data_IF_747442110951
#
_entry.id   IF_747442110951
#
_cell.length_a   1.000
_cell.length_b   1.000
_cell.length_c   1.000
_cell.angle_alpha   90.00
_cell.angle_beta   90.00
_cell.angle_gamma   90.00
#
_symmetry.space_group_name_H-M   'P 1'
#
loop_
_entity.id
_entity.type
_entity.pdbx_description
1 polymer ?
#
# COMPACT_ATOMS: atom_id res chain seq x y z
N UNK A 1 19.34 24.74 16.50
CA UNK A 1 19.10 23.59 17.54
C UNK A 1 17.72 23.14 17.62
N UNK A 2 17.96 21.54 17.01
CA UNK A 2 16.75 20.65 16.90
C UNK A 2 15.97 20.41 17.97
N UNK A 3 14.90 20.75 18.24
CA UNK A 3 14.19 20.62 19.60
C UNK A 3 13.69 18.71 19.99
N UNK A 4 13.74 18.39 21.00
CA UNK A 4 13.32 16.90 21.16
C UNK A 4 12.06 16.58 20.49
N UNK A 5 10.89 17.22 20.37
CA UNK A 5 9.79 16.97 19.62
C UNK A 5 10.04 16.74 18.33
N UNK A 6 10.89 18.00 17.26
CA UNK A 6 11.35 18.11 16.12
C UNK A 6 11.94 16.03 15.41
N UNK A 7 12.87 16.04 16.83
CA UNK A 7 13.71 14.67 16.31
C UNK A 7 12.54 13.19 16.68
N UNK A 8 12.24 13.70 17.61
CA UNK A 8 11.38 12.11 17.62
C UNK A 8 10.37 12.18 16.21
N UNK A 9 10.04 13.44 15.67
CA UNK A 9 9.04 13.42 15.05
C UNK A 9 9.38 13.01 13.76
N UNK A 10 10.94 13.21 13.49
CA UNK A 10 11.73 12.68 11.93
C UNK A 10 12.41 11.06 12.03
N UNK A 11 11.92 10.56 12.92
CA UNK A 11 12.17 9.63 13.11
C UNK A 11 11.24 8.51 11.86
N UNK A 12 11.13 7.27 11.00
CA UNK A 12 10.95 6.60 10.16
C UNK A 12 9.48 5.69 10.72
N UNK A 13 9.45 5.08 11.74
CA UNK A 13 7.88 4.54 12.66
C UNK A 13 7.23 5.78 13.57
N UNK A 14 7.85 6.89 13.53
CA UNK A 14 6.89 7.91 14.75
C UNK A 14 5.44 7.81 14.09
N UNK A 15 5.02 7.76 12.80
CA UNK A 15 3.67 7.40 12.18
C UNK A 15 3.05 6.35 13.20
N UNK A 16 3.53 5.51 12.94
CA UNK A 16 3.33 3.85 13.44
C UNK A 16 2.87 4.02 14.83
N UNK A 17 3.60 4.50 15.55
CA UNK A 17 3.77 5.08 17.01
C UNK A 17 1.90 5.96 17.63
N UNK A 18 2.35 7.02 16.83
CA UNK A 18 0.95 8.21 16.83
C UNK A 18 -0.48 7.09 16.51
N UNK A 19 -0.46 6.57 15.33
CA UNK A 19 -1.45 5.43 15.23
C UNK A 19 -1.61 4.52 16.43
N UNK A 20 -0.31 3.68 17.06
CA UNK A 20 -0.75 2.91 17.93
C UNK A 20 -1.40 3.52 19.05
N UNK A 21 -0.83 5.01 19.37
CA UNK A 21 -1.46 5.46 20.78
C UNK A 21 -3.02 6.07 20.43
N UNK A 22 -3.15 6.55 19.27
CA UNK A 22 -4.35 7.31 19.03
C UNK A 22 -5.74 5.94 18.76
N UNK A 23 -5.08 4.89 18.46
CA UNK A 23 -6.09 3.40 18.28
C UNK A 23 -5.86 2.82 19.40
N UNK A 24 -4.75 2.90 20.62
CA UNK A 24 -5.37 2.15 21.73
C UNK A 24 -4.97 0.76 20.91
N UNK A 25 -3.90 0.57 19.98
CA UNK A 25 -3.50 -0.65 19.73
C UNK A 25 -1.95 -0.96 20.32
N UNK A 26 -1.87 -2.28 20.81
CA UNK A 26 -0.70 -2.98 21.35
C UNK A 26 -0.31 -3.75 20.72
N UNK A 27 -0.72 -3.75 19.29
CA UNK A 27 -0.17 -5.12 18.76
C UNK A 27 1.28 -4.30 17.75
N UNK A 28 2.12 -5.53 17.55
CA UNK A 28 3.46 -4.98 16.62
C UNK A 28 2.86 -4.19 15.32
N UNK A 29 3.69 -3.35 14.95
CA UNK A 29 3.56 -2.38 13.70
C UNK A 29 4.90 -2.43 13.26
N UNK A 30 4.94 -2.07 11.68
CA UNK A 30 6.55 -2.04 10.87
C UNK A 30 6.29 -0.75 9.68
N UNK A 31 6.93 -0.49 9.19
CA UNK A 31 6.76 0.74 8.23
C UNK A 31 7.54 0.58 7.44
N UNK A 32 6.99 0.54 6.09
CA UNK A 32 8.20 0.09 4.49
C UNK A 32 8.01 1.41 3.86
N UNK A 33 9.31 1.97 3.95
CA UNK A 33 8.99 2.58 2.28
C UNK A 33 10.26 2.11 1.50
N UNK A 34 9.48 2.11 0.25
CA UNK A 34 10.15 1.58 -0.71
C UNK A 34 10.05 2.61 -2.25
N UNK A 35 10.08 4.46 -2.05
CA UNK A 35 9.72 4.90 -2.82
C UNK A 35 8.55 5.15 -3.93
N UNK A 36 8.36 4.69 -5.08
CA UNK A 36 7.21 4.77 -5.63
C UNK A 36 6.83 3.35 -5.37
N UNK A 37 7.43 2.22 -4.95
CA UNK A 37 7.42 0.96 -4.82
C UNK A 37 6.25 0.60 -3.36
N UNK A 38 6.57 1.68 -2.28
CA UNK A 38 5.96 1.48 -1.21
C UNK A 38 4.53 0.78 -1.15
N UNK A 39 3.86 1.08 -1.74
CA UNK A 39 2.50 -0.27 -1.48
C UNK A 39 2.65 -1.27 -1.75
N UNK A 40 3.31 -1.71 -3.10
CA UNK A 40 3.54 -3.24 -3.10
C UNK A 40 4.49 -3.56 -2.40
N UNK A 41 5.38 -3.20 -2.05
CA UNK A 41 6.53 -3.47 -0.90
C UNK A 41 5.68 -3.83 0.65
N UNK A 42 4.82 -2.71 0.71
CA UNK A 42 4.09 -2.87 2.30
C UNK A 42 3.49 -4.33 1.91
N UNK A 43 2.51 -4.54 0.67
CA UNK A 43 1.39 -5.03 0.52
C UNK A 43 2.32 -6.68 0.70
N UNK A 44 3.41 -6.99 -0.19
CA UNK A 44 3.91 -7.94 0.14
C UNK A 44 4.68 -8.31 0.93
N UNK A 45 5.09 -7.71 2.39
CA UNK A 45 5.22 -7.42 3.45
C UNK A 45 4.38 -7.81 4.67
N UNK A 46 3.20 -7.16 4.97
CA UNK A 46 1.82 -7.66 4.77
C UNK A 46 1.42 -9.36 4.70
N UNK A 47 1.17 -9.82 3.41
CA UNK A 47 1.00 -10.73 3.30
C UNK A 47 2.18 -11.84 3.78
N UNK A 48 3.75 -11.52 3.80
CA UNK A 48 4.28 -12.74 4.81
C UNK A 48 3.85 -12.85 6.12
N UNK A 49 3.60 -11.46 6.61
CA UNK A 49 3.41 -11.31 7.93
C UNK A 49 2.13 -12.52 8.68
N UNK A 50 0.80 -12.02 7.55
CA UNK A 50 0.16 -12.71 7.45
C UNK A 50 0.17 -14.38 7.59
N UNK A 51 0.83 -14.67 6.21
CA UNK A 51 1.52 -16.04 6.28
C UNK A 51 1.96 -16.70 7.64
N UNK A 52 3.14 -15.42 8.24
CA UNK A 52 3.93 -16.37 9.04
C UNK A 52 3.07 -16.43 10.45
N UNK A 53 2.38 -15.32 10.99
CA UNK A 53 1.44 -14.67 12.10
C UNK A 53 0.44 -15.76 12.46
N UNK A 54 -0.56 -15.92 11.42
CA UNK A 54 -1.61 -16.61 11.08
C UNK A 54 -2.89 -15.50 11.91
N UNK A 55 -2.30 -14.06 11.91
CA UNK A 55 -3.43 -13.23 11.92
C UNK A 55 -3.30 -12.22 11.25
N UNK A 56 -4.66 -11.26 11.14
CA UNK A 56 -5.07 -10.57 10.29
C UNK A 56 -4.09 -9.07 10.50
N UNK A 57 -3.95 -8.49 9.48
CA UNK A 57 -2.69 -7.20 8.95
C UNK A 57 -3.56 -6.19 8.63
N UNK A 58 -3.47 -4.93 9.27
CA UNK A 58 -3.82 -4.20 8.65
C UNK A 58 -2.85 -3.33 7.75
N UNK A 59 -2.87 -3.30 6.41
CA UNK A 59 -1.78 -2.40 5.82
C UNK A 59 -2.84 -0.83 5.48
N UNK A 60 -1.96 0.08 6.02
CA UNK A 60 -2.19 1.21 6.11
C UNK A 60 -0.99 1.95 4.63
N UNK A 61 -1.20 2.44 3.81
CA UNK A 61 -0.63 3.61 2.95
C UNK A 61 -1.38 4.47 3.01
N UNK A 62 -0.45 5.37 3.07
CA UNK A 62 -0.48 7.02 3.04
C UNK A 62 0.71 7.98 2.72
N UNK A 63 0.00 8.86 1.71
CA UNK A 63 0.98 9.80 1.56
C UNK A 63 0.57 11.80 1.96
N UNK A 64 1.26 12.60 2.07
CA UNK A 64 0.71 13.91 2.40
C UNK A 64 1.83 14.69 1.39
N UNK A 65 1.79 16.01 1.38
CA UNK A 65 2.56 16.90 0.83
C UNK A 65 3.67 17.07 1.86
N UNK A 66 4.77 17.19 1.11
CA UNK A 66 5.88 17.11 1.87
C UNK A 66 6.62 18.57 2.42
N UNK A 67 7.38 18.98 3.68
CA UNK A 67 7.07 20.67 3.97
C UNK A 67 8.70 20.88 2.67
N UNK A 68 8.77 21.62 3.24
CA UNK A 68 10.48 22.02 2.13
C UNK A 68 11.25 22.13 3.35
N UNK A 69 12.78 21.66 2.24
CA UNK A 69 12.60 22.11 0.60
C UNK A 69 12.45 20.41 -0.02
N UNK A 70 12.16 19.54 0.82
CA UNK A 70 11.43 18.26 0.23
C UNK A 70 10.71 17.99 -1.08
N UNK A 71 9.50 19.42 -0.71
CA UNK A 71 8.53 19.23 -1.28
C UNK A 71 9.30 20.01 -3.37
N UNK A 72 10.15 21.06 -3.30
CA UNK A 72 10.60 20.98 -4.15
C UNK A 72 11.48 19.95 -5.15
N UNK A 73 11.89 18.98 -4.29
CA UNK A 73 12.72 18.09 -4.83
C UNK A 73 11.47 17.02 -5.41
N UNK A 74 10.60 17.15 -5.05
CA UNK A 74 9.53 15.19 -4.88
C UNK A 74 8.00 16.26 -4.31
N UNK A 75 7.16 16.91 -5.25
CA UNK A 75 5.66 17.33 -4.88
C UNK A 75 4.64 16.41 -4.84
N UNK A 76 4.50 16.05 -4.01
CA UNK A 76 3.26 15.32 -3.98
C UNK A 76 1.66 15.87 -3.83
N UNK A 77 0.88 16.23 -4.93
CA UNK A 77 -0.03 17.21 -5.27
C UNK A 77 -1.08 17.08 -4.35
N UNK A 78 -1.35 16.25 -3.60
CA UNK A 78 -2.22 15.96 -2.66
C UNK A 78 -2.57 14.56 -2.11
N UNK A 79 -3.22 14.96 -0.83
CA UNK A 79 -3.12 13.65 0.61
C UNK A 79 -3.85 12.07 -0.18
N UNK A 80 -3.34 11.45 0.18
CA UNK A 80 -4.70 9.96 -0.40
C UNK A 80 -3.96 9.14 0.44
N UNK A 81 -4.65 8.39 1.10
CA UNK A 81 -4.97 6.85 1.66
C UNK A 81 -5.46 5.82 1.52
N UNK A 82 -5.21 4.59 2.07
CA UNK A 82 -5.68 3.29 1.80
C UNK A 82 -5.10 2.74 2.54
N UNK A 83 -6.76 1.69 3.34
CA UNK A 83 -6.44 1.06 4.12
C UNK A 83 -6.76 -0.56 3.81
N UNK A 84 -6.28 -1.56 3.95
CA UNK A 84 -6.58 -3.15 3.58
C UNK A 84 -6.06 -3.76 4.68
N UNK A 85 -7.60 -4.38 5.34
CA UNK A 85 -7.78 -5.65 6.17
C UNK A 85 -7.83 -7.04 5.53
N UNK A 86 -6.77 -7.61 5.86
CA UNK A 86 -5.68 -8.89 5.03
C UNK A 86 -5.74 -10.36 6.18
N UNK A 87 -6.94 -11.42 5.61
CA UNK A 87 -6.82 -12.44 6.32
C UNK A 87 -6.73 -13.68 5.54
N UNK A 88 -6.68 -14.59 6.53
CA UNK A 88 -6.12 -15.89 5.53
C UNK A 88 -7.88 -16.56 5.61
N UNK A 89 -8.43 -16.07 6.08
CA UNK A 89 -9.88 -16.41 7.13
C UNK A 89 -10.73 -15.66 6.07
N UNK A 90 -11.55 -16.06 5.35
CA UNK A 90 -12.63 -15.45 4.99
C UNK A 90 -13.95 -14.85 5.36
N UNK A 91 -14.20 -14.09 5.59
CA UNK A 91 -15.69 -13.82 6.30
C UNK A 91 -16.95 -13.59 5.64
N UNK A 92 -17.95 -14.53 5.64
CA UNK A 92 -18.98 -14.12 4.71
C UNK A 92 -19.84 -12.78 4.93
N UNK A 93 -20.11 -12.30 3.87
CA UNK A 93 -20.44 -11.20 3.63
C UNK A 93 -19.64 -9.91 4.27
N UNK A 94 -18.45 -9.70 4.31
CA UNK A 94 -17.79 -8.77 4.67
C UNK A 94 -15.95 -8.75 3.99
N UNK A 95 -15.26 -9.97 3.34
CA UNK A 95 -14.48 -10.58 2.12
C UNK A 95 -15.41 -9.69 0.93
N UNK A 96 -14.29 -8.80 0.73
CA UNK A 96 -14.75 -8.51 -1.04
C UNK A 96 -14.09 -8.89 -1.92
N UNK A 97 -12.81 -9.51 -1.63
CA UNK A 97 -11.82 -10.02 -2.57
C UNK A 97 -10.61 -10.62 -2.24
N UNK A 98 -10.19 -12.04 -2.92
CA UNK A 98 -9.51 -12.70 -2.78
C UNK A 98 -8.38 -12.45 -3.69
N UNK A 99 -6.93 -12.29 -2.72
CA UNK A 99 -6.02 -11.76 -3.16
C UNK A 99 -4.56 -13.02 -3.45
N UNK A 100 -4.22 -13.50 -4.62
CA UNK A 100 -3.11 -14.40 -4.93
C UNK A 100 -1.65 -14.06 -5.38
N UNK A 101 -1.05 -14.76 -4.45
CA UNK A 101 0.27 -14.49 -4.56
C UNK A 101 0.98 -15.60 -5.30
N UNK A 102 1.24 -15.73 -6.53
CA UNK A 102 1.73 -17.10 -7.41
C UNK A 102 3.74 -16.82 -7.34
N UNK A 103 4.31 -17.83 -6.80
CA UNK A 103 5.60 -17.75 -6.48
C UNK A 103 6.52 -17.44 -7.56
N UNK A 104 6.08 -18.36 -9.00
CA UNK A 104 6.60 -18.42 -10.38
C UNK A 104 6.55 -17.47 -10.84
N UNK A 105 5.36 -16.27 -10.62
CA UNK A 105 5.00 -15.14 -11.11
C UNK A 105 4.22 -13.87 -10.65
N UNK A 106 4.82 -13.70 -9.44
CA UNK A 106 4.95 -13.26 -8.09
C UNK A 106 5.63 -11.75 -9.00
N UNK A 107 6.88 -11.75 -9.20
CA UNK A 107 7.57 -10.68 -10.19
C UNK A 107 7.71 -10.76 -11.55
N UNK A 108 7.02 -9.83 -11.91
CA UNK A 108 7.45 -9.42 -13.72
C UNK A 108 7.54 -8.56 -14.31
N UNK A 109 8.16 -8.30 -15.13
CA UNK A 109 8.63 -7.23 -16.22
C UNK A 109 7.19 -6.93 -17.20
N UNK A 110 6.48 -7.39 -16.79
CA UNK A 110 5.23 -6.31 -17.41
C UNK A 110 4.80 -5.27 -17.19
N UNK A 111 4.46 -4.25 -18.16
CA UNK A 111 4.30 -2.74 -17.44
C UNK A 111 2.99 -2.64 -16.97
N UNK A 112 3.07 -1.92 -16.22
CA UNK A 112 1.44 -1.34 -15.04
C UNK A 112 0.41 -1.02 -16.21
N UNK A 113 -0.60 -1.18 -16.42
CA UNK A 113 -1.93 -0.75 -16.91
C UNK A 113 -2.06 0.55 -16.17
N UNK A 114 -2.14 1.41 -17.28
CA UNK A 114 -3.13 2.66 -17.02
C UNK A 114 -4.32 2.70 -16.41
N UNK A 115 -4.56 3.42 -15.79
CA UNK A 115 -5.75 3.81 -15.56
C UNK A 115 -6.64 4.47 -16.46
N UNK A 116 -8.35 3.69 -16.77
CA UNK A 116 -9.04 4.32 -17.78
C UNK A 116 -9.23 5.97 -17.68
N UNK A 117 -9.51 6.44 -16.27
CA UNK A 117 -10.27 7.30 -16.23
C UNK A 117 -8.44 8.74 -16.15
N UNK A 118 -8.71 9.64 -16.26
CA UNK A 118 -7.19 10.32 -16.56
C UNK A 118 -6.89 11.49 -15.25
N UNK A 119 -7.63 11.03 -14.18
CA UNK A 119 -7.98 11.81 -13.30
C UNK A 119 -6.91 10.88 -12.32
N UNK A 120 -7.86 9.32 -11.89
CA UNK A 120 -7.07 8.94 -11.40
C UNK A 120 -5.55 8.28 -12.04
N UNK A 121 -5.35 8.12 -13.12
CA UNK A 121 -3.98 7.86 -13.91
C UNK A 121 -2.96 9.07 -13.13
N UNK A 122 -3.46 9.86 -13.65
CA UNK A 122 -2.81 11.49 -12.44
C UNK A 122 -2.45 11.07 -10.96
N UNK A 123 -3.31 10.64 -10.22
CA UNK A 123 -3.21 10.45 -8.89
C UNK A 123 -2.62 9.35 -9.00
N UNK A 124 -2.28 8.02 -9.33
CA UNK A 124 -1.48 7.25 -9.64
C UNK A 124 0.33 7.56 -9.84
N UNK A 125 -0.24 8.30 -10.88
CA UNK A 125 1.17 8.56 -11.11
C UNK A 125 2.19 9.90 -10.03
N UNK A 126 1.29 10.26 -9.40
CA UNK A 126 2.07 11.83 -8.83
C UNK A 126 1.90 11.51 -7.25
N UNK A 127 1.50 10.01 -6.74
CA UNK A 127 1.05 10.03 -5.07
C UNK A 127 1.46 8.47 -5.24
N UNK A 128 2.80 7.95 -4.42
CA UNK A 128 3.08 6.84 -4.36
C UNK A 128 2.05 5.68 -3.79
N UNK A 129 1.80 6.39 -2.87
CA UNK A 129 0.13 5.52 -1.88
C UNK A 129 -1.10 5.24 -3.04
N UNK A 130 -1.13 5.98 -4.19
CA UNK A 130 -2.10 5.91 -5.01
C UNK A 130 -1.61 5.02 -6.42
N UNK A 131 -0.21 4.15 -6.36
CA UNK A 131 -0.52 2.99 -7.18
C UNK A 131 -0.89 1.81 -6.76
N UNK A 132 -1.74 2.20 -5.51
CA UNK A 132 -2.45 1.43 -5.29
C UNK A 132 -3.95 1.42 -6.33
N UNK A 133 -4.06 2.00 -6.66
CA UNK A 133 -5.45 2.32 -7.93
C UNK A 133 -5.86 0.84 -8.82
N UNK A 134 -4.82 0.80 -9.44
CA UNK A 134 -5.61 -0.43 -10.44
C UNK A 134 -6.13 -1.79 -9.66
N UNK A 135 -5.19 -2.41 -8.17
CA UNK A 135 -5.74 -3.28 -7.41
C UNK A 135 -7.45 -2.79 -6.93
N UNK A 136 -7.39 -1.50 -6.47
CA UNK A 136 -8.69 -0.83 -6.08
C UNK A 136 -9.66 -1.02 -7.39
N UNK A 137 -9.01 -0.41 -8.06
CA UNK A 137 -10.03 -0.63 -9.54
C UNK A 137 -10.39 -1.34 -9.89
N UNK A 138 -9.98 -3.04 -9.82
CA UNK A 138 -10.51 -5.04 -10.11
C UNK A 138 -11.51 -4.43 -8.51
N UNK A 139 -10.85 -4.72 -7.95
CA UNK A 139 -11.62 -4.96 -6.81
C UNK A 139 -13.42 -4.01 -6.74
N UNK A 140 -13.31 -2.74 -7.04
CA UNK A 140 -14.42 -2.29 -7.07
C UNK A 140 -15.14 -2.61 -7.82
N UNK A 141 -15.09 -2.99 -8.95
CA UNK A 141 -15.63 -3.57 -10.55
C UNK A 141 -16.46 -5.24 -10.04
N UNK A 142 -15.86 -5.63 -8.95
CA UNK A 142 -15.93 -7.08 -8.41
C UNK A 142 -15.75 -8.03 -10.11
N UNK A 143 -14.87 -7.61 -10.64
CA UNK A 143 -13.72 -7.81 -11.62
C UNK A 143 -12.51 -9.40 -11.53
N UNK A 144 -12.55 -10.03 -11.67
CA UNK A 144 -11.38 -10.91 -11.36
C UNK A 144 -10.31 -10.75 -12.85
N UNK A 145 -8.86 -11.09 -12.51
CA UNK A 145 -8.03 -10.18 -12.95
C UNK A 145 -6.39 -10.20 -12.18
N UNK A 146 -5.56 -10.02 -12.96
CA UNK A 146 -3.97 -9.76 -12.89
C UNK A 146 -3.64 -8.75 -12.89
N UNK A 147 -3.81 -7.51 -11.58
CA UNK A 147 -2.80 -6.37 -11.71
C UNK A 147 -1.28 -6.50 -11.38
N UNK A 148 -0.95 -5.80 -12.41
CA UNK A 148 0.99 -5.56 -11.91
C UNK A 148 1.06 -4.25 -11.29
N UNK A 149 1.62 -4.12 -10.38
CA UNK A 149 1.62 -2.61 -9.12
C UNK A 149 3.04 -2.29 -9.65
N UNK A 150 3.91 -1.49 -9.56
CA UNK A 150 4.78 -0.39 -9.51
C UNK A 150 5.91 -1.35 -7.66
N UNK A 151 6.92 -1.68 -7.92
CA UNK A 151 7.77 -2.01 -7.09
C UNK A 151 9.17 -1.52 -6.85
N UNK A 152 9.88 -2.56 -7.49
CA UNK A 152 11.53 -2.07 -7.97
C UNK A 152 11.45 -2.30 -9.03
N UNK A 153 11.84 -1.07 -10.27
CA UNK A 153 11.76 -0.96 -11.31
C UNK A 153 13.12 -1.20 -12.32
N UNK A 154 12.94 -2.62 -12.66
CA UNK A 154 12.26 -3.73 -12.31
C UNK A 154 12.82 -4.80 -11.42
N UNK A 155 11.88 -6.02 -11.05
CA UNK A 155 10.55 -6.29 -11.69
C UNK A 155 9.62 -5.50 -10.82
N UNK A 156 8.35 -5.71 -11.42
CA UNK A 156 7.05 -5.55 -10.55
C UNK A 156 6.25 -6.31 -9.95
N UNK A 157 5.32 -6.08 -9.12
CA UNK A 157 4.44 -7.12 -8.35
C UNK A 157 3.23 -7.36 -8.78
N UNK A 158 3.18 -8.61 -9.27
CA UNK A 158 1.97 -9.08 -9.87
C UNK A 158 0.91 -9.50 -8.76
N UNK A 159 -0.43 -9.59 -9.06
CA UNK A 159 -1.41 -9.79 -8.17
C UNK A 159 -2.51 -10.50 -8.97
N UNK A 160 -2.98 -11.55 -8.27
CA UNK A 160 -4.12 -12.22 -8.98
C UNK A 160 -5.54 -11.55 -7.78
N UNK A 161 -6.28 -11.08 -8.50
CA UNK A 161 -7.55 -10.97 -7.70
C UNK A 161 -8.80 -11.39 -8.28
N UNK A 162 -9.26 -11.90 -7.39
CA UNK A 162 -11.35 -12.72 -7.43
C UNK A 162 -12.08 -12.20 -6.93
N UNK A 163 -13.20 -11.31 -7.38
CA UNK A 163 -14.09 -11.32 -5.84
C UNK A 163 -14.61 -12.51 -5.57
N UNK A 164 -15.01 -12.27 -3.87
CA UNK A 164 -15.71 -13.03 -2.91
C UNK A 164 -17.13 -12.97 -3.37
N UNK A 165 -17.59 -14.10 -3.68
CA UNK A 165 -19.47 -14.26 -3.71
C UNK A 165 -19.78 -14.02 -2.29
#
# INVERSE_FOLDING_TARGET
MISPTQFHNSVHNAISGYWGIAAGAMTPSSVVSAHDGSFAAGLLEAVMLLGSEQRPVLLIACDSDYPQPLHDARPVPDTFAVALLLTTMPHPGKTIAQLSFCGDTLFTDAEVQPMDDHALETLRQSIPAARCLPLLQLIARGEAGRVVLDYVNPPRLAVDVAPCS
#
